data_IF_191220786720
#
_entry.id   IF_191220786720
#
_cell.length_a   1.000
_cell.length_b   1.000
_cell.length_c   1.000
_cell.angle_alpha   90.00
_cell.angle_beta   90.00
_cell.angle_gamma   90.00
#
_symmetry.space_group_name_H-M   'P 1'
#
loop_
_entity.id
_entity.type
_entity.pdbx_description
1 polymer ?
#
# COMPACT_ATOMS: atom_id res chain seq x y z
N UNK A 1 -4.61 30.82 -20.67
CA UNK A 1 -5.07 29.73 -21.22
C UNK A 1 -4.59 28.65 -20.25
N UNK A 2 -5.44 27.96 -20.22
CA UNK A 2 -4.51 26.65 -18.81
C UNK A 2 -4.74 25.43 -19.66
N UNK A 3 -3.60 25.03 -19.36
CA UNK A 3 -2.93 24.20 -19.83
C UNK A 3 -3.61 22.81 -18.90
N UNK A 4 -4.32 21.89 -19.92
CA UNK A 4 -4.63 20.50 -19.31
C UNK A 4 -3.73 20.37 -18.38
N UNK A 5 -4.02 19.74 -17.08
CA UNK A 5 -2.90 19.14 -15.86
C UNK A 5 -2.73 17.56 -16.53
N UNK A 6 -1.70 17.09 -17.16
CA UNK A 6 -1.42 16.29 -17.73
C UNK A 6 -1.26 15.19 -16.67
N UNK A 7 -1.66 14.00 -16.96
CA UNK A 7 -1.11 13.18 -15.75
C UNK A 7 0.46 12.71 -15.92
N UNK A 8 1.13 13.15 -14.64
CA UNK A 8 2.51 12.96 -14.71
C UNK A 8 2.62 11.52 -15.34
N UNK A 9 3.86 11.34 -16.33
CA UNK A 9 4.41 10.15 -16.67
C UNK A 9 5.44 9.50 -15.23
N UNK A 10 5.14 7.99 -15.55
CA UNK A 10 6.36 7.53 -14.58
C UNK A 10 7.22 6.85 -15.17
N UNK A 11 7.79 7.43 -16.31
CA UNK A 11 8.57 7.11 -17.11
C UNK A 11 10.04 7.61 -16.36
N UNK A 12 10.95 6.19 -15.87
CA UNK A 12 12.55 6.45 -14.98
C UNK A 12 11.82 7.49 -13.53
N UNK A 13 10.98 7.47 -13.40
CA UNK A 13 10.36 7.41 -11.54
C UNK A 13 10.68 6.53 -11.11
N UNK A 14 11.82 6.54 -10.06
CA UNK A 14 11.69 5.79 -8.67
C UNK A 14 10.58 5.27 -7.73
N UNK A 15 10.24 4.45 -7.57
CA UNK A 15 8.61 3.73 -7.08
C UNK A 15 8.93 2.47 -6.09
N UNK A 16 9.51 2.80 -4.69
CA UNK A 16 9.47 1.54 -3.67
C UNK A 16 7.82 1.37 -3.64
N UNK A 17 8.05 -0.14 -3.74
CA UNK A 17 6.49 -0.56 -3.18
C UNK A 17 7.01 -1.79 -1.69
N UNK A 18 6.54 -1.69 -0.74
CA UNK A 18 6.75 -2.81 0.17
C UNK A 18 5.70 -3.51 0.14
N UNK A 19 6.40 -5.00 0.20
CA UNK A 19 5.68 -6.16 0.27
C UNK A 19 5.49 -6.97 -1.21
N UNK A 20 5.97 -6.31 -2.38
CA UNK A 20 5.59 -6.81 -3.33
C UNK A 20 6.68 -7.99 -4.04
N UNK A 21 6.90 -8.69 -3.11
CA UNK A 21 7.18 -10.12 -3.63
C UNK A 21 5.78 -10.74 -4.25
N UNK A 22 4.71 -10.53 -4.24
CA UNK A 22 3.35 -11.26 -4.09
C UNK A 22 1.91 -10.73 -4.27
N UNK A 23 0.95 -11.35 -4.25
CA UNK A 23 -0.54 -10.83 -4.29
C UNK A 23 -0.39 -9.43 -4.96
N UNK A 24 -1.30 -8.73 -4.19
CA UNK A 24 -1.51 -6.82 -4.13
C UNK A 24 -0.19 -6.20 -4.55
N UNK A 25 0.68 -6.58 -3.76
CA UNK A 25 2.10 -5.65 -4.01
C UNK A 25 2.91 -5.88 -5.21
N UNK A 26 2.61 -7.44 -5.69
CA UNK A 26 3.32 -8.21 -7.23
C UNK A 26 2.20 -7.39 -8.26
N UNK A 27 1.21 -7.46 -8.07
CA UNK A 27 0.13 -6.98 -9.47
C UNK A 27 1.17 -4.83 -9.40
N UNK A 28 1.10 -4.17 -8.28
CA UNK A 28 1.08 -3.10 -8.21
C UNK A 28 2.49 -2.93 -8.71
N UNK A 29 3.65 -3.84 -8.45
CA UNK A 29 4.94 -3.92 -9.15
C UNK A 29 4.84 -4.15 -10.32
N UNK A 30 4.32 -4.97 -10.82
CA UNK A 30 4.09 -5.10 -12.73
C UNK A 30 3.77 -4.04 -13.57
N UNK A 31 2.51 -3.61 -12.80
CA UNK A 31 1.54 -2.48 -13.58
C UNK A 31 2.39 -1.23 -13.20
N UNK A 32 3.35 -0.77 -12.68
CA UNK A 32 4.22 0.38 -12.14
C UNK A 32 5.67 0.21 -13.65
N UNK A 33 5.39 -1.19 -13.64
CA UNK A 33 6.91 -1.02 -14.54
C UNK A 33 6.63 -0.93 -16.17
N UNK A 34 4.95 -1.63 -15.99
CA UNK A 34 4.42 -1.76 -17.69
C UNK A 34 4.44 -0.03 -18.01
N UNK A 35 4.23 1.20 -16.79
CA UNK A 35 4.25 2.93 -17.17
C UNK A 35 5.62 3.23 -17.17
N UNK A 36 6.25 2.36 -17.27
CA UNK A 36 8.29 2.72 -17.06
C UNK A 36 8.87 3.36 -16.34
N UNK A 37 7.78 3.15 -14.74
CA UNK A 37 8.80 3.18 -13.67
C UNK A 37 10.01 2.61 -13.32
N UNK A 38 11.04 2.86 -12.81
CA UNK A 38 11.75 2.16 -12.17
C UNK A 38 11.40 1.91 -10.76
N UNK A 39 10.98 0.62 -10.68
CA UNK A 39 10.19 -0.48 -9.41
C UNK A 39 11.43 -0.64 -8.60
N UNK A 40 11.31 -0.27 -7.41
CA UNK A 40 12.16 -0.61 -6.32
C UNK A 40 11.13 -1.55 -5.61
N UNK A 41 11.61 -3.20 -5.21
CA UNK A 41 11.05 -3.85 -4.46
C UNK A 41 11.54 -4.29 -3.05
N UNK A 42 10.44 -4.22 -2.31
CA UNK A 42 10.99 -4.46 -1.01
C UNK A 42 10.07 -5.86 -0.62
N UNK A 43 10.59 -6.47 0.26
CA UNK A 43 10.27 -8.13 0.50
C UNK A 43 11.52 -8.16 2.08
N UNK A 44 10.33 -9.19 2.70
CA UNK A 44 11.28 -9.38 3.78
C UNK A 44 11.53 -11.03 3.78
N UNK A 45 10.60 -12.19 4.29
CA UNK A 45 11.26 -13.48 3.74
C UNK A 45 11.29 -14.41 2.64
N UNK A 46 9.71 -13.40 1.87
CA UNK A 46 9.87 -14.18 0.59
C UNK A 46 10.68 -14.00 -0.88
N UNK A 47 11.92 -14.57 -0.83
CA UNK A 47 12.79 -13.86 -1.14
C UNK A 47 12.93 -14.50 -3.09
N UNK A 48 12.44 -15.37 -2.76
CA UNK A 48 12.23 -16.20 -4.41
C UNK A 48 11.09 -15.37 -5.11
N UNK A 49 10.33 -15.54 -4.60
CA UNK A 49 9.17 -14.62 -5.11
C UNK A 49 9.60 -13.21 -5.74
N UNK A 50 9.67 -12.60 -4.88
CA UNK A 50 10.68 -11.32 -4.64
C UNK A 50 11.82 -11.36 -5.89
N UNK A 51 12.13 -11.99 -6.03
CA UNK A 51 13.13 -12.29 -7.44
C UNK A 51 12.89 -11.98 -8.69
N UNK A 52 11.76 -13.28 -8.53
CA UNK A 52 10.82 -13.42 -9.72
C UNK A 52 9.85 -12.13 -10.35
N UNK A 53 9.20 -11.45 -9.20
CA UNK A 53 8.49 -10.42 -9.67
C UNK A 53 9.43 -9.45 -9.86
N UNK A 54 10.82 -8.92 -9.57
CA UNK A 54 11.73 -8.10 -9.99
C UNK A 54 12.38 -8.14 -11.65
N UNK A 55 12.74 -9.94 -11.96
CA UNK A 55 12.44 -10.13 -13.48
C UNK A 55 11.98 -9.89 -14.28
N UNK A 56 10.45 -10.05 -13.97
CA UNK A 56 9.17 -9.30 -14.73
C UNK A 56 9.05 -7.95 -14.14
N UNK A 57 9.46 -7.58 -13.40
CA UNK A 57 9.94 -5.67 -13.84
C UNK A 57 11.00 -5.42 -14.15
N UNK A 58 11.77 -6.46 -15.14
CA UNK A 58 12.46 -5.64 -15.93
C UNK A 58 14.02 -5.68 -15.06
N UNK A 59 14.33 -6.65 -14.25
CA UNK A 59 15.53 -6.47 -13.51
C UNK A 59 15.49 -5.29 -12.37
N UNK A 60 14.28 -4.93 -11.56
CA UNK A 60 13.85 -4.10 -10.52
C UNK A 60 14.86 -4.73 -9.24
N UNK A 61 15.71 -3.73 -8.60
CA UNK A 61 15.89 -3.75 -7.51
C UNK A 61 15.40 -4.26 -6.30
N UNK A 62 15.97 -5.01 -5.61
CA UNK A 62 15.48 -5.53 -4.12
C UNK A 62 16.07 -5.46 -2.91
N UNK A 63 15.30 -4.96 -2.11
CA UNK A 63 15.87 -4.87 -0.59
C UNK A 63 15.35 -5.22 0.51
N UNK A 64 15.61 -5.76 0.84
CA UNK A 64 15.49 -6.80 2.51
C UNK A 64 14.87 -5.89 3.36
N UNK A 65 14.25 -6.27 4.54
CA UNK A 65 14.48 -5.71 5.68
C UNK A 65 12.66 -6.21 6.14
N UNK A 66 13.11 -6.24 7.36
CA UNK A 66 12.04 -6.74 8.62
C UNK A 66 11.20 -4.80 9.19
N UNK A 67 10.24 -5.24 8.39
CA UNK A 67 9.55 -4.06 8.82
C UNK A 67 9.19 -3.24 10.21
N UNK A 68 8.96 -4.39 10.95
CA UNK A 68 8.81 -4.12 12.71
C UNK A 68 10.30 -3.48 13.31
N UNK A 69 11.26 -3.38 12.51
CA UNK A 69 12.30 -2.57 12.83
C UNK A 69 12.66 -1.46 12.22
N UNK A 70 12.23 -0.26 12.91
CA UNK A 70 12.92 1.51 12.47
C UNK A 70 13.78 0.85 12.08
N UNK A 71 15.39 0.86 12.69
CA UNK A 71 16.47 0.59 12.25
C UNK A 71 16.38 0.14 11.19
N UNK A 72 15.91 -1.26 10.78
CA UNK A 72 16.32 -1.74 9.24
C UNK A 72 15.32 -0.70 8.34
N UNK A 73 14.01 -0.43 8.60
CA UNK A 73 13.79 0.76 7.65
C UNK A 73 14.40 1.75 7.27
N UNK A 74 15.24 2.32 8.38
CA UNK A 74 16.50 3.48 8.12
C UNK A 74 17.22 2.64 7.05
N UNK A 75 17.78 1.98 7.82
CA UNK A 75 18.78 1.37 6.87
C UNK A 75 18.27 1.05 5.52
N UNK A 76 17.68 0.62 4.82
CA UNK A 76 16.92 0.55 3.48
C UNK A 76 16.17 1.52 2.61
N UNK A 77 16.17 2.92 3.46
CA UNK A 77 15.77 3.85 2.62
C UNK A 77 17.50 4.51 2.36
N UNK A 78 18.40 4.20 3.65
CA UNK A 78 19.59 4.62 3.00
C UNK A 78 20.25 4.18 1.56
N UNK A 79 19.78 2.94 1.39
CA UNK A 79 20.30 2.04 0.31
C UNK A 79 19.57 2.57 -1.01
N UNK A 80 17.80 2.61 -0.87
CA UNK A 80 17.37 2.73 -1.69
C UNK A 80 17.58 4.66 -2.54
N UNK A 81 18.25 5.18 -2.09
CA UNK A 81 18.64 6.75 -2.74
C UNK A 81 16.97 7.40 -2.73
N UNK A 82 17.59 8.40 -4.26
CA UNK A 82 16.47 9.34 -4.29
C UNK A 82 15.27 8.76 -4.98
N UNK A 83 13.74 9.69 -4.56
CA UNK A 83 12.24 8.27 -4.62
C UNK A 83 11.50 9.55 -5.02
N UNK A 84 10.50 9.17 -5.83
CA UNK A 84 9.81 9.72 -6.25
C UNK A 84 8.07 9.18 -5.96
N UNK A 85 8.03 8.17 -5.82
CA UNK A 85 6.97 7.33 -5.03
C UNK A 85 7.25 6.39 -3.59
N UNK A 86 6.06 6.31 -3.31
CA UNK A 86 6.56 5.03 -1.97
C UNK A 86 4.44 4.33 -2.09
N UNK A 87 4.36 3.27 -1.66
CA UNK A 87 3.25 2.00 -1.68
C UNK A 87 3.67 1.62 -0.92
N UNK A 88 3.17 1.99 0.50
CA UNK A 88 3.10 1.25 1.49
C UNK A 88 2.19 0.12 1.13
N UNK A 89 2.08 -0.70 1.01
CA UNK A 89 1.33 -2.02 0.48
C UNK A 89 1.54 -3.19 1.81
N UNK A 90 2.92 -3.42 1.99
CA UNK A 90 3.29 -4.67 3.18
C UNK A 90 2.30 -4.65 4.90
N UNK A 91 1.88 -6.00 4.85
CA UNK A 91 0.77 -5.81 6.06
C UNK A 91 0.66 -7.84 6.34
N UNK A 92 0.13 -7.53 7.53
CA UNK A 92 -0.40 -8.66 8.35
C UNK A 92 -1.68 -8.63 8.37
N UNK A 93 -2.01 -9.74 8.74
CA UNK A 93 -3.91 -10.24 8.67
C UNK A 93 -3.89 -11.20 9.68
N UNK A 94 -4.85 -11.46 10.32
CA UNK A 94 -4.76 -12.50 11.80
C UNK A 94 -6.55 -12.44 11.81
N UNK A 95 -6.88 -13.23 12.10
CA UNK A 95 -8.26 -13.58 12.47
C UNK A 95 -8.22 -14.16 13.98
N UNK A 96 -8.62 -13.24 15.14
CA UNK A 96 -8.99 -13.98 16.56
C UNK A 96 -10.49 -13.37 16.95
N UNK A 97 -10.80 -13.86 17.75
CA UNK A 97 -12.41 -13.41 18.57
C UNK A 97 -11.54 -12.44 19.22
N UNK A 98 -12.18 -11.10 19.68
CA UNK A 98 -11.48 -10.05 20.33
C UNK A 98 -11.55 -10.04 21.82
N UNK A 99 -11.99 -11.23 22.75
CA UNK A 99 -11.58 -11.99 23.87
C UNK A 99 -10.74 -12.87 24.29
N UNK A 100 -10.59 -13.16 22.46
CA UNK A 100 -8.49 -13.88 22.47
C UNK A 100 -7.87 -13.11 22.15
N UNK A 101 -7.69 -12.12 21.90
CA UNK A 101 -6.76 -11.07 21.26
C UNK A 101 -6.08 -10.79 22.34
N UNK A 102 -4.56 -11.47 22.49
CA UNK A 102 -3.31 -11.11 23.55
C UNK A 102 -2.78 -10.02 22.60
N UNK A 103 -1.85 -8.90 24.03
CA UNK A 103 -0.74 -7.94 23.65
C UNK A 103 -0.04 -8.54 22.48
N UNK A 104 0.27 -10.05 22.17
CA UNK A 104 1.44 -10.13 21.34
C UNK A 104 0.33 -10.26 20.15
N UNK A 105 -0.69 -10.65 19.68
CA UNK A 105 -1.08 -10.50 18.21
C UNK A 105 -1.55 -8.96 18.53
N UNK A 106 -1.60 -7.79 18.77
CA UNK A 106 -1.97 -6.81 19.12
C UNK A 106 -0.57 -6.43 18.39
N UNK A 107 0.51 -6.02 18.94
CA UNK A 107 1.79 -6.07 18.16
C UNK A 107 2.28 -6.52 17.34
N UNK A 108 1.90 -8.12 16.98
CA UNK A 108 2.43 -8.43 15.64
C UNK A 108 1.71 -7.53 14.38
N UNK A 109 0.37 -7.15 14.65
CA UNK A 109 -0.64 -6.53 13.43
C UNK A 109 -0.13 -5.23 13.40
N UNK A 110 0.24 -4.52 14.64
CA UNK A 110 0.41 -2.65 14.74
C UNK A 110 1.71 -2.82 14.36
N UNK A 111 2.50 -3.38 14.36
CA UNK A 111 3.90 -3.35 13.87
C UNK A 111 4.43 -3.25 12.78
N UNK A 112 3.35 -3.56 11.85
CA UNK A 112 3.52 -4.18 10.35
C UNK A 112 2.39 -3.00 10.24
N UNK A 113 1.35 -3.31 10.31
CA UNK A 113 0.21 -2.52 9.32
C UNK A 113 0.06 -1.19 9.68
N UNK A 114 0.38 -0.84 10.87
CA UNK A 114 0.20 0.86 11.21
C UNK A 114 2.17 1.99 11.84
N UNK A 115 2.91 1.24 12.20
CA UNK A 115 4.32 1.74 12.69
C UNK A 115 5.06 1.80 11.64
N UNK A 116 5.00 0.72 11.04
CA UNK A 116 6.27 0.56 10.19
C UNK A 116 5.99 1.69 8.57
N UNK A 117 4.19 1.64 7.99
CA UNK A 117 3.92 2.76 7.69
C UNK A 117 4.21 4.00 7.90
N UNK A 118 4.24 4.54 9.13
CA UNK A 118 4.70 5.59 9.35
C UNK A 118 5.74 5.91 9.17
N UNK A 119 6.86 4.82 9.57
CA UNK A 119 8.34 5.34 9.39
C UNK A 119 8.92 5.06 8.04
N UNK A 120 8.20 4.45 7.50
CA UNK A 120 8.32 4.48 5.71
C UNK A 120 7.78 5.55 5.35
N UNK A 121 6.87 6.42 5.62
CA UNK A 121 6.61 7.18 5.12
C UNK A 121 7.47 8.76 5.28
N UNK A 122 7.61 8.48 6.78
CA UNK A 122 8.53 9.88 7.37
C UNK A 122 10.05 9.55 6.65
N UNK A 123 10.77 8.73 6.31
CA UNK A 123 11.87 8.19 5.49
C UNK A 123 11.82 8.58 4.01
N UNK A 124 10.86 8.03 3.33
CA UNK A 124 10.33 8.73 2.07
C UNK A 124 10.29 9.76 1.85
N UNK A 125 9.22 10.67 2.88
CA UNK A 125 9.29 12.04 2.91
C UNK A 125 10.89 12.78 3.09
N UNK A 126 11.74 12.52 3.69
CA UNK A 126 12.82 13.11 3.87
C UNK A 126 13.35 13.24 2.89
N UNK A 127 13.68 12.28 1.65
CA UNK A 127 14.04 12.19 0.45
C UNK A 127 13.32 12.94 -0.36
N UNK A 128 12.06 13.04 -0.49
CA UNK A 128 11.29 13.47 -1.75
C UNK A 128 11.19 15.19 -1.20
N UNK A 129 11.37 15.71 0.24
CA UNK A 129 11.05 17.00 0.38
C UNK A 129 12.77 18.14 0.25
N UNK A 130 13.39 17.19 0.18
CA UNK A 130 15.30 17.24 -0.25
C UNK A 130 15.02 17.33 -1.68
N UNK A 131 13.92 17.28 -2.96
CA UNK A 131 14.44 16.91 -4.01
C UNK A 131 12.83 17.74 -4.24
N UNK A 132 12.25 17.18 -5.51
CA UNK A 132 10.90 17.78 -6.15
C UNK A 132 9.88 17.78 -5.69
N UNK A 133 9.97 17.26 -4.70
CA UNK A 133 8.52 15.92 -3.70
C UNK A 133 8.44 14.49 -4.09
N UNK A 134 6.76 14.29 -4.73
CA UNK A 134 6.52 13.15 -4.63
C UNK A 134 5.36 12.33 -4.11
N UNK A 135 5.26 11.36 -4.28
CA UNK A 135 3.27 10.80 -3.95
C UNK A 135 3.47 9.31 -3.32
N UNK A 136 2.61 9.59 -2.23
CA UNK A 136 3.08 7.89 -1.17
C UNK A 136 1.34 7.63 -1.53
N UNK A 137 1.30 6.18 -1.29
CA UNK A 137 -0.06 5.19 -1.39
C UNK A 137 0.36 4.70 -0.43
N UNK A 138 -0.88 4.67 0.58
CA UNK A 138 -0.79 3.87 1.76
C UNK A 138 -2.01 2.74 1.09
N UNK A 139 -1.72 1.44 1.16
CA UNK A 139 -2.73 0.49 1.56
C UNK A 139 -3.28 -0.03 2.58
N UNK A 140 -4.87 0.53 2.74
CA UNK A 140 -5.52 0.48 3.75
C UNK A 140 -6.30 -0.94 3.43
N UNK A 141 -7.56 -0.77 3.69
CA UNK A 141 -8.21 -1.93 4.00
C UNK A 141 -10.03 -1.63 3.88
N UNK A 142 -11.08 -2.12 3.17
CA UNK A 142 -12.15 -2.27 3.56
C UNK A 142 -12.29 -2.54 4.88
N UNK A 143 -11.70 -2.89 5.71
CA UNK A 143 -11.93 -3.47 7.08
C UNK A 143 -11.76 -2.16 8.20
N UNK A 144 -11.35 -0.33 7.51
CA UNK A 144 -10.94 0.16 8.26
C UNK A 144 -12.20 1.33 7.77
N UNK A 145 -13.17 0.39 6.92
CA UNK A 145 -14.32 1.82 6.61
C UNK A 145 -15.39 0.44 7.27
N UNK A 146 -15.56 -0.54 7.42
CA UNK A 146 -16.20 -1.30 8.01
C UNK A 146 -15.95 -2.35 9.02
N UNK A 147 -16.81 -2.52 10.22
CA UNK A 147 -16.63 -3.06 11.75
C UNK A 147 -16.36 -5.16 11.04
N UNK A 148 -14.93 -5.48 11.09
CA UNK A 148 -15.30 -7.19 11.07
C UNK A 148 -14.94 -7.37 12.80
N UNK A 149 -15.70 -8.43 12.69
CA UNK A 149 -15.81 -8.54 14.81
C UNK A 149 -14.54 -9.38 15.23
N UNK A 150 -13.87 -10.22 14.29
CA UNK A 150 -13.15 -11.31 14.37
C UNK A 150 -11.71 -10.52 14.29
N UNK A 151 -11.13 -9.17 13.65
CA UNK A 151 -10.82 -8.81 12.87
C UNK A 151 -10.03 -6.89 13.80
N UNK A 152 -10.73 -7.18 15.26
CA UNK A 152 -10.82 -5.83 15.76
C UNK A 152 -8.78 -5.28 15.99
N UNK A 153 -8.14 -6.18 15.99
CA UNK A 153 -6.59 -5.17 15.96
C UNK A 153 -5.92 -5.07 14.48
N UNK A 154 -6.44 -5.69 13.86
CA UNK A 154 -6.20 -5.49 11.90
C UNK A 154 -6.89 -4.12 11.58
N UNK A 155 -8.30 -4.28 11.78
CA UNK A 155 -9.41 -2.97 11.62
C UNK A 155 -8.84 -1.85 12.01
N UNK A 156 -8.55 -1.88 13.57
CA UNK A 156 -8.02 -0.64 13.86
C UNK A 156 -6.51 -0.13 13.42
N UNK A 157 -5.70 -1.07 13.08
CA UNK A 157 -4.60 -0.84 12.60
C UNK A 157 -4.72 0.33 11.16
N UNK A 158 -5.86 -0.49 10.47
CA UNK A 158 -5.99 0.07 8.97
C UNK A 158 -6.65 1.49 8.63
N UNK A 159 -7.53 1.09 9.96
CA UNK A 159 -8.20 3.24 10.44
C UNK A 159 -7.31 3.75 10.58
N UNK A 160 -6.26 3.31 11.39
CA UNK A 160 -5.12 4.26 11.82
C UNK A 160 -4.32 4.83 10.45
N UNK A 161 -3.87 4.30 9.42
CA UNK A 161 -3.37 4.33 8.45
C UNK A 161 -4.47 5.48 7.59
N UNK A 162 -5.49 5.34 7.48
CA UNK A 162 -6.53 6.39 6.72
C UNK A 162 -6.35 7.44 7.30
N UNK A 163 -6.47 7.75 9.00
CA UNK A 163 -6.34 8.82 9.41
C UNK A 163 -4.74 9.44 9.24
N UNK A 164 -3.72 8.22 9.27
CA UNK A 164 -2.25 9.00 9.68
C UNK A 164 -2.31 9.05 7.75
N UNK A 165 -2.91 9.14 6.69
CA UNK A 165 -2.84 9.16 5.45
C UNK A 165 -3.59 11.04 5.69
N UNK A 166 -4.40 11.58 6.25
CA UNK A 166 -4.89 12.49 6.29
C UNK A 166 -4.05 13.96 7.22
N UNK A 167 -3.39 12.98 8.14
CA UNK A 167 -2.17 13.94 8.78
C UNK A 167 -1.30 14.25 8.00
N UNK A 168 -0.35 13.39 7.21
CA UNK A 168 0.53 13.73 6.28
C UNK A 168 0.81 14.32 4.72
N UNK A 169 -0.57 13.64 4.64
CA UNK A 169 -1.26 14.49 3.03
C UNK A 169 -1.36 16.23 3.44
N UNK A 170 -1.75 17.00 4.80
CA UNK A 170 -1.71 17.91 5.39
C UNK A 170 0.21 18.52 5.89
N UNK A 171 0.41 17.24 6.37
CA UNK A 171 1.95 18.12 7.06
C UNK A 171 3.36 18.34 5.94
N UNK A 172 3.23 17.41 4.76
CA UNK A 172 3.58 17.52 3.93
C UNK A 172 3.33 18.21 2.30
N UNK A 173 1.92 18.63 2.27
CA UNK A 173 1.59 19.54 1.12
C UNK A 173 2.37 20.76 1.08
N UNK A 174 3.00 21.57 -0.10
CA UNK A 174 2.26 20.91 -1.25
C UNK A 174 3.10 20.28 -1.89
N UNK A 175 4.20 19.58 -1.48
CA UNK A 175 5.36 18.68 -2.04
C UNK A 175 5.13 17.62 -1.92
N UNK A 176 4.53 16.77 -0.90
CA UNK A 176 3.88 15.44 -1.36
C UNK A 176 2.91 15.20 -1.08
N UNK A 177 1.90 14.80 -1.94
CA UNK A 177 0.59 14.09 -2.23
C UNK A 177 1.02 12.56 -1.13
N UNK A 178 -0.78 12.60 -0.41
CA UNK A 178 -0.31 10.94 0.49
C UNK A 178 -1.77 11.04 0.55
N UNK A 179 -2.46 9.34 -0.13
CA UNK A 179 -3.62 9.30 0.07
C UNK A 179 -3.34 7.82 -0.05
N UNK A 180 -4.76 7.33 -0.23
CA UNK A 180 -4.71 5.66 0.67
C UNK A 180 -5.65 5.24 -0.33
N UNK A 181 -5.39 3.56 -1.13
CA UNK A 181 -6.27 2.74 -1.63
C UNK A 181 -6.75 1.56 -0.38
N UNK A 182 -8.29 1.30 -0.32
CA UNK A 182 -8.92 0.50 0.20
C UNK A 182 -9.61 -0.90 -0.17
N UNK A 183 -8.41 -1.57 -0.14
CA UNK A 183 -9.08 -3.12 -1.48
C UNK A 183 -10.49 -3.51 -0.50
N UNK A 184 -11.55 -4.16 -1.08
CA UNK A 184 -12.15 -4.98 -0.84
C UNK A 184 -11.59 -6.56 -0.34
N UNK A 185 -12.61 -7.61 -1.24
CA UNK A 185 -12.26 -9.17 -1.04
C UNK A 185 -11.60 -9.53 -2.75
N UNK A 186 -10.12 -9.38 -2.42
CA UNK A 186 -9.03 -9.78 -2.97
C UNK A 186 -8.31 -11.40 -2.61
N UNK A 187 -9.08 -12.31 -3.51
CA UNK A 187 -8.74 -13.68 -3.11
C UNK A 187 -7.34 -13.96 -3.73
N UNK A 188 -6.20 -14.72 -3.48
CA UNK A 188 -5.26 -15.01 -3.97
C UNK A 188 -5.05 -17.02 -3.61
N UNK A 189 -5.92 -17.04 -3.14
CA UNK A 189 -5.78 -18.93 -3.13
C UNK A 189 -7.33 -19.15 -2.84
N UNK A 190 -7.83 -20.61 -2.73
CA UNK A 190 -8.84 -21.34 -2.59
C UNK A 190 -9.56 -20.59 -1.64
N UNK A 191 -10.73 -20.08 -1.69
CA UNK A 191 -11.75 -19.41 -1.39
C UNK A 191 -12.49 -20.39 -0.37
N UNK A 192 -12.16 -20.05 1.58
CA UNK A 192 -13.45 -20.26 2.15
C UNK A 192 -14.87 -19.71 2.03
N UNK A 193 -15.74 -20.49 2.66
CA UNK A 193 -17.35 -20.23 2.58
C UNK A 193 -17.80 -18.69 2.85
N UNK A 194 -16.84 -18.04 3.77
CA UNK A 194 -16.91 -16.94 4.66
C UNK A 194 -16.93 -16.13 3.53
N UNK A 195 -15.49 -16.51 2.86
CA UNK A 195 -15.24 -15.47 1.70
C UNK A 195 -15.99 -15.61 0.45
N UNK A 196 -16.43 -16.45 -0.03
CA UNK A 196 -17.80 -17.03 -0.59
C UNK A 196 -18.78 -16.06 -0.66
N UNK A 197 -19.09 -16.01 0.73
CA UNK A 197 -20.65 -14.82 1.41
C UNK A 197 -20.13 -13.64 0.69
N UNK A 198 -18.48 -13.17 1.07
CA UNK A 198 -18.56 -11.57 1.00
C UNK A 198 -18.10 -11.60 -0.69
N UNK A 199 -18.08 -12.09 -1.28
CA UNK A 199 -18.13 -12.30 -2.58
C UNK A 199 -19.42 -12.21 -3.35
N UNK A 200 -20.33 -12.99 -2.93
CA UNK A 200 -22.18 -13.04 -3.17
C UNK A 200 -22.63 -11.71 -2.32
N UNK A 201 -21.99 -11.24 -1.25
CA UNK A 201 -22.35 -9.65 -1.29
C UNK A 201 -22.25 -8.75 -1.73
N UNK A 202 -20.95 -8.55 -3.02
CA UNK A 202 -20.32 -7.81 -3.47
C UNK A 202 -21.88 -7.17 -4.32
N UNK A 203 -21.60 -5.65 -4.42
CA UNK A 203 -22.76 -5.41 -5.43
C UNK A 203 -22.36 -5.68 -6.51
N UNK A 204 -21.15 -5.71 -7.09
CA UNK A 204 -20.29 -5.93 -8.30
C UNK A 204 -20.22 -7.50 -8.86
N UNK A 205 -20.84 -8.29 -8.01
CA UNK A 205 -21.05 -9.88 -8.48
C UNK A 205 -19.61 -10.79 -8.23
N UNK A 206 -19.13 -10.15 -7.93
CA UNK A 206 -17.72 -10.79 -7.91
C UNK A 206 -16.48 -10.24 -6.76
N UNK A 207 -15.32 -11.22 -6.90
CA UNK A 207 -14.15 -10.27 -6.38
C UNK A 207 -13.58 -9.61 -7.05
N UNK A 208 -12.98 -8.84 -6.40
CA UNK A 208 -11.73 -7.76 -7.01
C UNK A 208 -10.96 -8.34 -7.49
N UNK A 209 -9.33 -7.96 -8.24
CA UNK A 209 -8.13 -8.85 -8.64
C UNK A 209 -7.36 -7.87 -7.50
N UNK A 210 -6.17 -8.44 -7.72
CA UNK A 210 -4.77 -7.13 -7.55
C UNK A 210 -4.48 -6.28 -8.59
N UNK A 211 -5.25 -6.49 -9.87
CA UNK A 211 -4.39 -5.18 -11.09
C UNK A 211 -5.70 -4.34 -10.83
N UNK A 212 -6.89 -4.20 -10.54
CA UNK A 212 -7.79 -3.18 -9.76
C UNK A 212 -7.18 -2.41 -8.84
N UNK A 213 -6.63 -3.00 -7.94
CA UNK A 213 -5.77 -2.47 -6.61
C UNK A 213 -4.92 -1.32 -7.44
N UNK A 214 -4.02 -1.96 -8.37
CA UNK A 214 -2.96 -1.39 -9.09
C UNK A 214 -3.57 0.10 -9.79
N UNK A 215 -4.11 -0.31 -10.40
CA UNK A 215 -5.19 0.83 -11.49
C UNK A 215 -5.21 2.04 -10.12
N UNK A 216 -6.08 1.69 -9.27
CA UNK A 216 -5.95 3.01 -8.27
C UNK A 216 -4.61 3.54 -7.40
N UNK A 217 -4.13 2.37 -7.12
CA UNK A 217 -2.47 3.44 -7.29
C UNK A 217 -2.13 3.95 -7.77
N UNK A 218 -1.93 3.88 -9.21
CA UNK A 218 -1.71 4.03 -9.99
C UNK A 218 -1.83 5.55 -10.51
N UNK A 219 -3.46 5.56 -10.44
CA UNK A 219 -3.87 6.83 -10.12
C UNK A 219 -3.55 8.10 -9.53
N UNK A 220 -3.23 7.91 -8.51
CA UNK A 220 -2.76 8.86 -7.43
C UNK A 220 -1.54 8.86 -7.60
N UNK A 221 -0.62 7.59 -8.01
CA UNK A 221 0.83 8.25 -8.52
C UNK A 221 1.23 9.30 -10.11
N UNK A 222 0.05 9.06 -10.58
CA UNK A 222 0.10 9.83 -12.19
C UNK A 222 -0.60 11.12 -11.75
N UNK A 223 -1.49 11.44 -10.77
CA UNK A 223 -2.71 12.51 -10.28
C UNK A 223 -1.71 13.87 -9.85
N UNK A 224 -1.75 14.68 -10.25
CA UNK A 224 -1.59 16.08 -9.46
C UNK A 224 -1.73 16.34 -8.00
N UNK A 225 -0.58 16.69 -7.19
CA UNK A 225 -0.47 16.80 -5.70
C UNK A 225 -1.17 17.57 -5.16
N UNK A 226 -1.93 17.99 -6.03
CA UNK A 226 -3.75 19.03 -5.54
C UNK A 226 -4.64 17.24 -4.80
N UNK A 227 -4.69 16.59 -5.46
CA UNK A 227 -5.23 15.47 -4.89
C UNK A 227 -4.75 14.92 -3.57
N UNK A 228 -4.50 14.94 -2.49
CA UNK A 228 -3.97 14.38 -1.21
C UNK A 228 -5.27 14.33 -0.10
N UNK A 229 -4.66 13.35 0.40
CA UNK A 229 -5.55 13.06 1.90
C UNK A 229 -6.86 12.18 1.68
N UNK A 230 -6.60 11.52 0.72
CA UNK A 230 -8.07 11.15 -0.15
C UNK A 230 -8.22 9.52 0.16
N UNK A 231 -9.28 8.86 0.04
CA UNK A 231 -9.13 7.60 0.31
C UNK A 231 -10.45 7.09 -0.97
N UNK A 232 -9.38 6.21 -1.32
CA UNK A 232 -10.45 5.04 -2.76
C UNK A 232 -10.70 3.74 -1.98
N UNK A 233 -11.87 3.60 -1.67
CA UNK A 233 -12.35 1.76 -1.83
C UNK A 233 -12.66 1.47 -3.08
N UNK A 234 -11.87 0.09 -3.32
CA UNK A 234 -11.71 -0.48 -4.60
C UNK A 234 -12.73 -2.36 -3.83
N UNK A 235 -13.72 -1.81 -3.97
CA UNK A 235 -14.66 -2.54 -3.43
C UNK A 235 -15.83 -3.48 -3.97
N UNK A 236 -16.24 -2.98 -4.91
CA UNK A 236 -16.72 -3.37 -5.49
C UNK A 236 -18.52 -2.96 -5.47
N UNK A 237 -17.88 -1.96 -5.00
CA UNK A 237 -19.32 -1.34 -3.67
C UNK A 237 -19.68 -2.30 -2.54
N UNK A 238 -18.73 -2.82 -2.14
CA UNK A 238 -19.19 -3.80 -1.00
C UNK A 238 -19.36 -2.66 1.00
N UNK A 239 -18.46 -1.81 0.30
CA UNK A 239 -18.92 -0.78 1.42
C UNK A 239 -19.96 -0.09 1.55
N UNK A 240 -20.80 0.19 0.67
CA UNK A 240 -21.61 0.78 0.53
C UNK A 240 -23.24 0.28 0.78
N UNK A 241 -23.09 -1.32 1.35
CA UNK A 241 -24.16 -1.41 1.78
C UNK A 241 -24.38 -1.87 3.39
#
# INVERSE_FOLDING_TARGET
MCRPAMSESLHGKSILVTGAAKRIGRSIALRLAAEGARVLIHYNGSEREARATAEECGGAPLFRANLESVAEIRKMFEQVGPLDGLVNNAARFTRIDPLKIEETDWDFIHSVNLKSVFFCCQAAARVMLAGDGGHIVNISSLGALKPWVENAHYSSSKAGVVMLTRVLAKAWAPKISVNSVAPGVIPFEETDERIQRFIAATPAGRAGTGDEIAEAVLFFLKSTRFITGQLVAVDGGLSQR
#
